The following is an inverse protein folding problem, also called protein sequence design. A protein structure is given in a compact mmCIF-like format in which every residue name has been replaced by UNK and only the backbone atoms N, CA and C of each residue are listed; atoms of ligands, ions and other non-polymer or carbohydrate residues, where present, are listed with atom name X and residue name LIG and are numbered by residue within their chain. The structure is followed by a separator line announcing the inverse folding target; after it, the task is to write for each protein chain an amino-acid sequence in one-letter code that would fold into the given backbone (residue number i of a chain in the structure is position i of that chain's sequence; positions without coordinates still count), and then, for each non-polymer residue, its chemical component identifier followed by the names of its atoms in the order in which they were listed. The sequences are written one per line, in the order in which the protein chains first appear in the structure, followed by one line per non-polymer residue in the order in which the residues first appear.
data_IF_022853964288
#
_entry.id   IF_022853964288
#
_cell.length_a   1.000
_cell.length_b   1.000
_cell.length_c   1.000
_cell.angle_alpha   90.00
_cell.angle_beta   90.00
_cell.angle_gamma   90.00
#
_symmetry.space_group_name_H-M   'P 1'
#
loop_
_entity.id
_entity.type
_entity.pdbx_description
1 polymer ?
#
# COMPACT_ATOMS: atom_id res chain seq x y z
N UNK A 1 -13.57 -30.52 -16.84
CA UNK A 1 -12.79 -28.71 -16.82
C UNK A 1 -13.35 -28.24 -15.86
N UNK A 2 -13.22 -28.14 -14.57
CA UNK A 2 -13.77 -26.66 -13.63
C UNK A 2 -13.65 -25.59 -14.07
N UNK A 3 -14.78 -24.77 -13.67
CA UNK A 3 -15.01 -23.40 -14.50
C UNK A 3 -13.94 -22.53 -13.26
N UNK A 4 -13.30 -21.98 -13.38
CA UNK A 4 -12.78 -20.85 -12.69
C UNK A 4 -13.42 -19.68 -11.95
N UNK A 5 -13.66 -19.55 -10.72
CA UNK A 5 -15.02 -18.98 -10.06
C UNK A 5 -14.65 -17.81 -10.68
N UNK A 6 -15.76 -16.99 -10.78
CA UNK A 6 -15.83 -16.01 -11.61
C UNK A 6 -15.31 -14.25 -10.50
N UNK A 7 -15.28 -15.10 -9.32
CA UNK A 7 -14.98 -13.88 -8.30
C UNK A 7 -13.47 -14.23 -7.73
N UNK A 8 -13.10 -12.87 -7.14
CA UNK A 8 -11.71 -13.05 -6.59
C UNK A 8 -11.39 -13.83 -4.89
N UNK A 9 -10.65 -14.51 -5.20
CA UNK A 9 -10.12 -15.02 -3.84
C UNK A 9 -9.39 -14.53 -2.98
N UNK A 10 -9.62 -14.75 -1.65
CA UNK A 10 -8.86 -13.83 -0.57
C UNK A 10 -8.79 -14.63 0.33
N UNK A 11 -7.66 -14.38 1.12
CA UNK A 11 -7.80 -15.14 2.34
C UNK A 11 -7.38 -13.87 3.74
N UNK A 12 -7.80 -14.48 4.76
CA UNK A 12 -7.39 -13.79 5.62
C UNK A 12 -6.35 -13.10 5.95
N UNK A 13 -5.14 -13.69 5.67
CA UNK A 13 -3.55 -13.00 5.81
C UNK A 13 -3.55 -11.87 4.51
N UNK A 14 -4.34 -12.12 3.73
CA UNK A 14 -3.86 -10.67 2.95
C UNK A 14 -4.46 -9.67 3.27
N UNK A 15 -5.20 -9.25 4.07
CA UNK A 15 -5.76 -8.05 4.48
C UNK A 15 -4.77 -7.11 5.75
N UNK A 16 -4.75 -6.04 6.06
CA UNK A 16 -4.09 -5.52 7.49
C UNK A 16 -5.44 -4.37 7.46
N UNK A 17 -5.36 -3.73 8.48
CA UNK A 17 -5.86 -2.48 9.64
C UNK A 17 -5.01 -2.23 10.40
N UNK A 18 -4.64 -1.03 10.35
CA UNK A 18 -3.57 -0.15 11.37
C UNK A 18 -4.14 1.27 11.00
N UNK A 19 -4.45 1.57 12.74
CA UNK A 19 -5.00 3.05 12.85
C UNK A 19 -3.85 3.46 13.24
N UNK A 20 -3.77 4.95 12.77
CA UNK A 20 -2.90 5.86 12.99
C UNK A 20 -3.70 7.29 13.18
N UNK A 21 -3.06 7.67 14.80
CA UNK A 21 -4.10 9.12 15.43
C UNK A 21 -2.79 10.47 15.47
N UNK A 22 -3.33 11.41 14.67
CA UNK A 22 -2.87 12.18 14.64
C UNK A 22 -3.66 13.38 14.54
N UNK A 23 -3.26 14.59 15.87
CA UNK A 23 -4.07 15.91 15.91
C UNK A 23 -5.56 15.64 16.53
N UNK A 24 -5.29 14.65 16.96
CA UNK A 24 -6.69 14.14 17.63
C UNK A 24 -7.92 13.31 16.76
N UNK A 25 -7.34 13.04 15.60
CA UNK A 25 -8.40 12.02 14.79
C UNK A 25 -7.53 11.14 14.87
N UNK A 26 -8.42 10.16 14.71
CA UNK A 26 -7.61 8.75 14.69
C UNK A 26 -8.74 8.12 12.79
N UNK A 27 -7.40 7.54 12.36
CA UNK A 27 -7.75 7.39 10.99
C UNK A 27 -7.36 5.68 11.11
N UNK A 28 -8.12 4.84 10.17
CA UNK A 28 -7.86 3.17 10.24
C UNK A 28 -7.59 3.40 8.82
N UNK A 29 -6.23 2.80 7.93
CA UNK A 29 -5.66 2.63 6.50
C UNK A 29 -5.99 0.95 6.67
N UNK A 30 -7.00 0.18 6.16
CA UNK A 30 -7.90 -0.70 5.46
C UNK A 30 -6.92 -1.13 4.44
N UNK A 31 -5.74 -2.16 4.24
CA UNK A 31 -5.27 -2.66 3.10
C UNK A 31 -5.62 -4.61 2.72
N UNK A 32 -5.73 -4.68 1.55
CA UNK A 32 -6.10 -5.74 1.09
C UNK A 32 -5.78 -6.17 -0.30
N UNK A 33 -5.35 -7.36 -0.40
CA UNK A 33 -5.16 -8.15 -1.57
C UNK A 33 -6.16 -9.60 -2.30
N UNK A 34 -6.53 -10.04 -3.34
CA UNK A 34 -7.12 -10.64 -4.21
C UNK A 34 -6.08 -11.71 -4.83
N UNK A 35 -6.79 -12.93 -5.33
CA UNK A 35 -6.17 -13.61 -5.95
C UNK A 35 -7.25 -13.29 -7.69
N UNK A 36 -6.91 -13.30 -8.47
CA UNK A 36 -7.54 -12.93 -9.67
C UNK A 36 -7.87 -13.48 -10.86
N UNK A 37 -8.77 -13.66 -11.36
CA UNK A 37 -8.56 -14.42 -12.68
C UNK A 37 -8.10 -13.55 -14.00
N UNK A 38 -6.69 -12.96 -14.07
CA UNK A 38 -6.13 -12.41 -15.27
C UNK A 38 -6.21 -10.75 -14.05
N UNK A 39 -5.11 -9.64 -15.01
CA UNK A 39 -5.12 -8.96 -14.60
C UNK A 39 -6.48 -7.61 -14.88
N UNK A 40 -5.99 -6.49 -13.92
CA UNK A 40 -6.93 -5.63 -14.30
C UNK A 40 -8.48 -5.41 -13.42
N UNK A 41 -8.69 -6.28 -12.46
CA UNK A 41 -10.00 -6.44 -11.82
C UNK A 41 -9.60 -4.74 -11.01
N UNK A 42 -10.91 -4.18 -10.99
CA UNK A 42 -10.59 -3.16 -9.63
C UNK A 42 -11.52 -3.64 -8.45
N UNK A 43 -10.93 -3.72 -7.59
CA UNK A 43 -11.65 -3.69 -6.13
C UNK A 43 -11.65 -2.43 -5.15
N UNK A 44 -13.01 -2.34 -4.64
CA UNK A 44 -13.62 -0.98 -4.32
C UNK A 44 -13.89 -1.31 -2.25
N UNK A 45 -13.66 -0.64 -1.74
CA UNK A 45 -14.29 -1.26 -0.46
C UNK A 45 -15.72 -0.56 -0.24
N UNK A 46 -16.45 -0.74 0.43
CA UNK A 46 -17.88 0.13 0.28
C UNK A 46 -18.67 -0.30 2.21
N UNK A 47 -19.16 1.19 2.58
CA UNK A 47 -19.80 0.74 3.92
C UNK A 47 -20.93 -0.20 3.98
N UNK A 48 -20.98 -1.08 4.77
CA UNK A 48 -22.07 -2.00 5.13
C UNK A 48 -22.63 -2.06 6.78
N UNK A 49 -23.73 -2.27 6.49
CA UNK A 49 -24.48 -1.93 8.11
C UNK A 49 -23.03 -3.69 8.84
N UNK A 50 -23.17 -3.47 10.26
CA UNK A 50 -22.70 -4.45 10.69
C UNK A 50 -23.82 -5.20 11.88
N UNK A 51 -25.13 -4.95 11.56
CA UNK A 51 -26.21 -5.66 11.79
C UNK A 51 -27.63 -4.81 12.20
N UNK A 52 -27.91 -5.38 13.45
CA UNK A 52 -29.26 -4.82 13.97
C UNK A 52 -28.64 -4.49 15.14
N UNK A 53 -28.04 -4.82 15.62
CA UNK A 53 -27.41 -3.93 16.90
C UNK A 53 -26.25 -2.90 16.41
N UNK A 54 -26.21 -1.80 17.32
CA UNK A 54 -24.61 -0.71 17.32
C UNK A 54 -23.84 -1.38 17.63
N UNK A 55 -22.40 -1.78 16.74
CA UNK A 55 -21.16 -2.31 17.48
C UNK A 55 -20.09 -1.09 16.83
N UNK A 56 -20.19 -0.44 18.08
CA UNK A 56 -19.12 1.03 18.21
C UNK A 56 -17.63 0.53 18.08
N UNK A 57 -17.66 -0.90 18.51
CA UNK A 57 -15.88 -1.41 18.12
C UNK A 57 -15.59 -2.29 16.81
N UNK A 58 -16.67 -1.56 15.67
CA UNK A 58 -16.46 -2.57 14.52
C UNK A 58 -16.71 -1.74 13.40
N UNK A 59 -15.82 -1.52 12.76
CA UNK A 59 -16.40 -1.24 11.44
C UNK A 59 -16.60 -2.06 10.17
N UNK A 60 -18.10 -2.32 9.41
CA UNK A 60 -18.22 -3.10 8.44
C UNK A 60 -17.82 -2.68 7.15
N UNK A 61 -16.94 -3.82 6.54
CA UNK A 61 -16.97 -2.96 5.18
C UNK A 61 -17.62 -4.60 4.16
N UNK A 62 -17.69 -4.33 2.67
CA UNK A 62 -17.72 -5.44 1.67
C UNK A 62 -17.12 -4.98 0.74
N UNK A 63 -16.49 -5.82 -0.04
CA UNK A 63 -15.67 -5.95 -1.52
C UNK A 63 -16.90 -5.63 -2.57
N UNK A 64 -16.54 -4.56 -3.15
CA UNK A 64 -16.89 -4.30 -4.49
C UNK A 64 -16.00 -4.47 -5.73
N UNK A 65 -16.16 -5.99 -6.60
CA UNK A 65 -15.36 -6.28 -7.22
C UNK A 65 -15.90 -5.62 -8.92
N UNK A 66 -14.98 -4.87 -9.53
CA UNK A 66 -15.37 -4.69 -11.00
C UNK A 66 -14.67 -5.52 -11.63
N UNK A 67 -15.56 -6.26 -13.10
CA UNK A 67 -14.31 -6.93 -13.97
C UNK A 67 -13.23 -6.38 -14.75
N UNK A 68 -12.35 -6.37 -15.55
CA UNK A 68 -11.79 -6.17 -16.55
C UNK A 68 -12.49 -6.70 -17.70
N UNK A 69 -12.36 -5.77 -19.15
CA UNK A 69 -13.41 -5.39 -20.03
C UNK A 69 -13.20 -6.88 -20.98
N UNK A 70 -11.75 -7.45 -20.45
CA UNK A 70 -11.39 -8.64 -21.02
C UNK A 70 -10.84 -9.58 -20.16
N UNK A 71 -11.68 -10.60 -19.77
CA UNK A 71 -11.31 -11.76 -18.94
C UNK A 71 -9.76 -12.39 -19.07
N UNK A 72 -9.56 -12.54 -18.03
CA UNK A 72 -7.48 -13.26 -18.12
C UNK A 72 -7.18 -14.67 -18.16
N UNK A 73 -6.40 -15.25 -18.79
CA UNK A 73 -6.10 -16.66 -18.57
C UNK A 73 -5.26 -17.06 -17.76
N UNK A 74 -4.57 -16.20 -17.21
CA UNK A 74 -3.65 -16.69 -15.89
C UNK A 74 -4.04 -15.66 -14.40
N UNK A 75 -3.47 -16.29 -13.29
CA UNK A 75 -3.97 -15.99 -11.96
C UNK A 75 -2.97 -14.70 -11.98
N UNK A 76 -3.55 -13.49 -11.21
CA UNK A 76 -2.98 -12.36 -10.98
C UNK A 76 -3.58 -11.59 -9.72
N UNK A 77 -2.84 -10.47 -9.07
CA UNK A 77 -2.94 -10.15 -7.97
C UNK A 77 -3.57 -8.96 -7.97
N UNK A 78 -4.98 -8.33 -7.52
CA UNK A 78 -5.25 -7.12 -7.66
C UNK A 78 -5.75 -6.83 -5.72
N UNK A 79 -5.15 -5.27 -5.58
CA UNK A 79 -4.71 -4.69 -4.22
C UNK A 79 -6.30 -3.86 -4.26
N UNK A 80 -7.05 -3.72 -2.66
CA UNK A 80 -7.58 -2.49 -2.22
C UNK A 80 -7.19 -1.92 -1.02
N UNK A 81 -7.62 -1.15 -1.22
CA UNK A 81 -7.31 0.19 0.08
C UNK A 81 -8.89 0.99 0.67
N UNK A 82 -8.22 1.49 1.88
CA UNK A 82 -9.49 2.34 2.39
C UNK A 82 -8.76 3.17 3.28
N UNK A 83 -8.92 4.35 3.56
CA UNK A 83 -9.09 4.97 5.20
C UNK A 83 -10.30 5.71 5.59
N UNK A 84 -10.24 5.29 6.95
CA UNK A 84 -11.65 5.33 7.44
C UNK A 84 -11.34 6.20 8.80
N UNK A 85 -12.19 7.36 8.95
CA UNK A 85 -11.80 7.97 10.35
C UNK A 85 -12.91 7.09 11.15
N UNK A 86 -12.28 6.92 12.42
CA UNK A 86 -12.84 6.11 13.20
C UNK A 86 -12.13 6.22 14.73
N UNK A 87 -12.79 6.56 15.70
CA UNK A 87 -12.23 7.07 17.04
C UNK A 87 -12.19 5.41 18.15
N UNK A 88 -13.24 4.71 17.77
CA UNK A 88 -12.83 3.46 18.49
C UNK A 88 -13.04 2.10 18.10
N UNK A 89 -13.11 1.92 16.62
CA UNK A 89 -13.10 0.24 15.97
C UNK A 89 -11.65 -0.25 16.44
N UNK A 90 -11.82 -1.41 16.86
CA UNK A 90 -10.64 -2.15 17.13
C UNK A 90 -10.58 -3.53 16.24
N UNK A 91 -11.57 -3.80 15.11
CA UNK A 91 -12.22 -4.76 14.24
C UNK A 91 -12.52 -4.15 13.07
N UNK A 92 -11.92 -4.76 12.00
CA UNK A 92 -12.44 -4.53 10.44
C UNK A 92 -13.47 -5.85 10.12
N UNK A 93 -14.45 -5.79 10.00
CA UNK A 93 -15.37 -6.57 9.52
C UNK A 93 -15.59 -6.59 8.09
N UNK A 94 -15.17 -7.90 7.13
CA UNK A 94 -15.41 -7.97 5.67
C UNK A 94 -16.21 -8.82 5.33
N UNK A 95 -17.52 -8.46 4.91
CA UNK A 95 -18.46 -9.24 4.63
C UNK A 95 -18.22 -9.66 2.95
N UNK A 96 -18.98 -11.06 2.83
CA UNK A 96 -18.93 -11.54 1.74
C UNK A 96 -20.53 -11.69 1.24
N UNK A 97 -20.90 -11.93 0.10
CA UNK A 97 -22.57 -12.28 -0.37
C UNK A 97 -22.24 -14.43 -0.44
N UNK A 98 -20.78 -14.77 -0.36
CA UNK A 98 -20.88 -15.83 -0.98
C UNK A 98 -19.91 -17.21 0.31
N UNK A 99 -19.39 -16.55 1.35
CA UNK A 99 -18.66 -17.09 1.89
C UNK A 99 -18.79 -16.67 3.83
N UNK A 100 -18.42 -16.92 5.11
CA UNK A 100 -17.95 -16.40 5.81
C UNK A 100 -16.99 -15.28 6.00
N UNK A 101 -17.64 -14.02 6.63
CA UNK A 101 -16.80 -12.28 6.83
C UNK A 101 -15.45 -12.86 7.11
N UNK A 102 -14.52 -12.13 6.88
CA UNK A 102 -13.21 -12.42 7.45
C UNK A 102 -13.16 -11.04 8.63
N UNK A 103 -12.56 -11.06 9.45
CA UNK A 103 -12.30 -10.49 10.70
C UNK A 103 -10.77 -9.71 11.29
N UNK A 104 -10.67 -8.30 10.61
CA UNK A 104 -9.13 -7.73 10.71
C UNK A 104 -8.89 -7.48 12.20
N UNK A 105 -8.21 -7.76 13.01
CA UNK A 105 -7.84 -6.68 14.25
C UNK A 105 -7.31 -5.40 13.86
N UNK A 106 -7.44 -4.28 14.54
CA UNK A 106 -6.85 -2.99 13.94
C UNK A 106 -5.86 -3.00 15.01
N UNK A 107 -4.69 -2.68 13.83
CA UNK A 107 -3.18 -2.21 15.04
C UNK A 107 -3.20 -1.11 14.82
N UNK A 108 -2.72 -0.62 16.45
CA UNK A 108 -2.62 1.02 16.44
C UNK A 108 -1.14 1.15 16.39
N UNK A 109 -0.74 1.84 15.44
CA UNK A 109 0.81 2.26 14.98
C UNK A 109 1.15 3.06 16.32
N UNK A 110 2.73 2.26 16.95
CA UNK A 110 3.43 3.15 18.04
C UNK A 110 3.68 4.14 17.35
N UNK A 111 3.83 5.49 18.63
CA UNK A 111 4.35 6.39 18.35
C UNK A 111 5.80 6.33 18.15
N UNK A 112 6.61 5.34 18.95
CA UNK A 112 8.00 4.77 19.01
C UNK A 112 8.52 4.47 17.89
N UNK A 113 7.77 4.37 16.16
CA UNK A 113 8.46 4.40 15.49
C UNK A 113 8.75 5.42 14.38
N UNK A 114 8.25 6.77 15.11
CA UNK A 114 8.24 7.94 14.17
C UNK A 114 10.16 8.01 13.78
N UNK A 115 10.71 6.92 13.21
CA UNK A 115 11.84 7.42 13.57
C UNK A 115 11.98 8.06 12.07
N UNK A 116 12.25 9.92 11.84
CA UNK A 116 12.94 10.05 10.64
C UNK A 116 12.34 10.08 9.21
N UNK A 117 11.32 11.13 8.69
CA UNK A 117 11.09 11.50 7.90
C UNK A 117 12.74 12.15 7.15
N UNK A 118 13.47 10.94 6.48
CA UNK A 118 14.92 11.89 5.99
C UNK A 118 14.61 12.49 4.90
N UNK A 119 14.61 14.13 5.40
CA UNK A 119 14.86 14.98 4.05
C UNK A 119 15.85 15.57 4.80
N UNK A 120 16.93 14.86 3.48
CA UNK A 120 18.16 14.63 3.33
C UNK A 120 18.51 14.49 2.13
N UNK A 121 18.02 14.49 0.83
CA UNK A 121 18.86 14.04 -0.27
C UNK A 121 19.83 15.40 -0.35
N UNK A 122 20.90 15.21 0.24
CA UNK A 122 22.15 16.16 0.16
C UNK A 122 22.59 15.35 -1.36
N UNK A 123 23.09 16.03 -2.05
CA UNK A 123 24.24 15.77 -3.50
C UNK A 123 25.24 15.48 -3.06
N UNK A 124 25.36 14.39 -3.64
CA UNK A 124 27.26 13.59 -3.46
C UNK A 124 28.12 14.31 -4.30
N UNK A 125 28.52 15.79 -3.31
CA UNK A 125 29.83 16.54 -3.92
C UNK A 125 30.65 15.42 -4.13
N UNK A 126 30.80 15.01 -5.49
CA UNK A 126 32.10 14.14 -5.68
C UNK A 126 33.37 14.91 -5.50
N UNK A 127 33.85 14.81 -4.85
CA UNK A 127 35.65 14.90 -4.58
C UNK A 127 36.47 13.58 -5.22
N UNK A 128 36.50 14.47 -6.71
CA UNK A 128 37.44 13.21 -7.19
C UNK A 128 38.79 14.23 -7.64
N UNK A 129 40.13 14.63 -6.74
CA UNK A 129 40.79 14.91 -7.16
C UNK A 129 41.69 14.54 -8.33
N UNK A 130 42.28 15.46 -8.95
CA UNK A 130 43.70 14.64 -10.14
C UNK A 130 44.22 15.90 -10.80
N UNK A 131 45.56 16.17 -9.90
CA UNK A 131 46.00 17.44 -10.51
C UNK A 131 47.20 16.94 -11.05
N UNK A 132 47.09 17.39 -12.14
CA UNK A 132 48.23 17.18 -13.39
C UNK A 132 48.60 18.60 -14.04
N UNK A 133 49.30 19.39 -13.48
CA UNK A 133 50.56 20.52 -14.12
C UNK A 133 49.93 20.85 -15.45
N UNK A 134 49.33 22.11 -15.61
CA UNK A 134 50.36 22.96 -16.64
C UNK A 134 51.91 22.93 -16.77
N UNK A 135 52.44 23.30 -17.79
CA UNK A 135 53.67 23.55 -17.89
C UNK A 135 53.46 24.86 -18.79
N UNK A 136 54.84 25.49 -18.10
CA UNK A 136 54.44 27.19 -18.24
C UNK A 136 55.42 26.68 -19.85
N UNK A 137 55.01 28.16 -20.84
CA UNK A 137 56.23 28.23 -21.58
C UNK A 137 57.20 29.29 -21.62
N UNK A 138 58.04 28.89 -22.14
CA UNK A 138 59.63 29.70 -22.68
C UNK A 138 60.45 29.15 -23.54
N UNK A 139 60.55 30.40 -24.36
CA UNK A 139 61.50 30.44 -25.53
C UNK A 139 62.80 30.26 -26.08
N UNK A 140 63.28 29.87 -26.99
CA UNK A 140 64.53 29.57 -27.46
C UNK A 140 65.70 28.29 -27.64
N UNK A 141 65.63 28.02 -28.63
CA UNK A 141 66.28 28.93 -30.02
C UNK A 141 67.11 27.83 -30.78
N UNK A 142 67.13 28.00 -32.35
CA UNK A 142 68.26 27.35 -33.30
C UNK A 142 69.74 27.16 -32.61
N UNK A 143 70.23 26.22 -33.27
CA UNK A 143 70.84 26.37 -34.82
C UNK A 143 71.37 24.47 -34.64
N UNK A 144 71.58 24.78 -36.16
CA UNK A 144 72.97 23.60 -36.54
C UNK A 144 74.55 24.03 -35.95
#
# INVERSE_FOLDING_TARGET
MTALPTQCEYSPDDFDATAITSGGIRVIQVTGAATTRGAGWRLDFAPVNCGVVPAPDRVCLTIRETPPRRAGRYRAQASIEAMIEDAHATEIVIHFGWRPPIRVAVRETSPQNGVGARSSREPTRATGARIGAERPFATAGRMV
#
